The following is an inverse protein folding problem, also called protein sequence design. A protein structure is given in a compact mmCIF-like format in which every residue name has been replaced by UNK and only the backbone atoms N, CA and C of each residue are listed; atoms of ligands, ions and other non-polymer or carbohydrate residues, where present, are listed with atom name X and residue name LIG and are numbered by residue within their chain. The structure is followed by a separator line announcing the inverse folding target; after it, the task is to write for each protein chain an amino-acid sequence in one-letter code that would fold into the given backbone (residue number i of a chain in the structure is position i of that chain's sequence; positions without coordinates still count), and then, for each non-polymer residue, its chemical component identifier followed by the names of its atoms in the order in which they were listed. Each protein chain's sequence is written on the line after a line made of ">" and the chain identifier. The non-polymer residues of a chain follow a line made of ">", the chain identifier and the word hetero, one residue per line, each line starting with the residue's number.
data_IF_246592490175
#
_entry.id   IF_246592490175
#
_cell.length_a   1.000
_cell.length_b   1.000
_cell.length_c   1.000
_cell.angle_alpha   90.00
_cell.angle_beta   90.00
_cell.angle_gamma   90.00
#
_symmetry.space_group_name_H-M   'P 1'
#
loop_
_entity.id
_entity.type
_entity.pdbx_description
1 polymer ?
#
# COMPACT_ATOMS: atom_id res chain seq x y z
N UNK A 1 -12.32 -32.00 -44.21
CA UNK A 1 -13.16 -31.93 -42.60
C UNK A 1 -12.84 -31.66 -42.28
N UNK A 2 -11.75 -30.44 -41.37
CA UNK A 2 -10.98 -30.81 -40.86
C UNK A 2 -10.34 -29.13 -40.66
N UNK A 3 -11.23 -28.01 -40.70
CA UNK A 3 -10.29 -26.85 -39.95
C UNK A 3 -11.92 -26.12 -38.80
N UNK A 4 -12.83 -26.77 -38.53
CA UNK A 4 -13.32 -27.11 -37.10
C UNK A 4 -12.66 -27.46 -35.59
N UNK A 5 -11.20 -27.63 -35.67
CA UNK A 5 -10.83 -28.49 -34.71
C UNK A 5 -10.28 -27.51 -33.87
N UNK A 6 -9.67 -26.17 -34.88
CA UNK A 6 -8.32 -25.75 -33.96
C UNK A 6 -9.07 -24.33 -33.47
N UNK A 7 -10.28 -23.65 -33.50
CA UNK A 7 -10.81 -22.85 -33.49
C UNK A 7 -11.54 -22.38 -31.19
N UNK A 8 -11.02 -23.94 -31.00
CA UNK A 8 -10.89 -23.99 -29.41
C UNK A 8 -9.51 -23.83 -28.61
N UNK A 9 -8.85 -23.09 -29.65
CA UNK A 9 -7.60 -22.86 -28.78
C UNK A 9 -6.66 -21.88 -28.44
N UNK A 10 -7.95 -20.28 -28.50
CA UNK A 10 -7.40 -19.56 -28.47
C UNK A 10 -8.17 -18.68 -27.35
N UNK A 11 -8.99 -19.05 -26.34
CA UNK A 11 -9.51 -18.41 -25.23
C UNK A 11 -9.22 -18.80 -24.08
N UNK A 12 -8.35 -19.32 -23.51
CA UNK A 12 -7.37 -19.83 -22.86
C UNK A 12 -6.35 -18.94 -22.17
N UNK A 13 -6.25 -17.76 -22.95
CA UNK A 13 -5.07 -17.15 -22.15
C UNK A 13 -5.38 -15.54 -21.77
N UNK A 14 -7.13 -15.29 -21.21
CA UNK A 14 -7.46 -14.09 -20.58
C UNK A 14 -8.15 -14.48 -18.90
N UNK A 15 -8.12 -15.80 -18.90
CA UNK A 15 -8.64 -16.30 -17.68
C UNK A 15 -7.74 -17.17 -16.61
N UNK A 16 -6.84 -15.64 -15.92
CA UNK A 16 -5.92 -15.92 -14.84
C UNK A 16 -5.46 -14.79 -14.73
N UNK A 17 -6.20 -13.51 -14.28
CA UNK A 17 -5.76 -12.80 -13.70
C UNK A 17 -6.84 -13.12 -12.27
N UNK A 18 -6.01 -13.73 -11.49
CA UNK A 18 -6.43 -13.33 -10.07
C UNK A 18 -7.08 -11.94 -9.21
N UNK A 19 -8.21 -12.58 -8.64
CA UNK A 19 -8.84 -11.14 -7.96
C UNK A 19 -7.70 -10.34 -7.43
N UNK A 20 -6.60 -11.38 -6.95
CA UNK A 20 -5.66 -10.57 -6.11
C UNK A 20 -4.95 -9.26 -6.73
N UNK A 21 -4.52 -9.93 -7.72
CA UNK A 21 -3.76 -9.04 -8.89
C UNK A 21 -4.36 -7.37 -9.38
N UNK A 22 -5.74 -7.39 -9.14
CA UNK A 22 -6.56 -6.08 -9.13
C UNK A 22 -6.68 -5.17 -7.57
N UNK A 23 -5.98 -5.76 -6.71
CA UNK A 23 -6.14 -5.25 -4.95
C UNK A 23 -4.54 -4.71 -4.84
N UNK A 24 -3.40 -4.02 -5.93
CA UNK A 24 -2.64 -4.11 -6.11
C UNK A 24 -1.82 -2.62 -5.65
N UNK A 25 -2.48 -1.35 -5.01
CA UNK A 25 -2.23 -0.31 -4.91
C UNK A 25 -2.81 0.34 -3.62
N UNK A 26 -3.25 -0.65 -3.11
CA UNK A 26 -4.21 -0.15 -1.78
C UNK A 26 -3.06 -0.39 -0.19
N UNK A 27 -2.43 1.07 -0.43
CA UNK A 27 -1.55 1.02 1.00
C UNK A 27 -2.50 1.61 1.98
N UNK A 28 -1.99 0.64 3.42
CA UNK A 28 -3.43 0.51 4.70
C UNK A 28 -2.79 1.03 5.61
N UNK A 29 -3.23 1.74 6.76
CA UNK A 29 -2.03 1.90 8.09
C UNK A 29 -1.67 1.18 8.47
N UNK A 30 -0.84 0.92 8.98
CA UNK A 30 -0.09 -0.24 9.94
C UNK A 30 0.62 0.96 11.09
N UNK A 31 -0.07 0.48 12.19
CA UNK A 31 0.28 1.02 13.60
C UNK A 31 1.58 0.57 14.01
N UNK A 32 2.61 1.61 14.23
CA UNK A 32 3.71 1.38 14.80
C UNK A 32 4.30 1.54 16.51
N UNK A 33 3.31 2.46 16.90
CA UNK A 33 3.33 2.56 18.20
C UNK A 33 1.94 2.62 18.71
N UNK A 34 1.67 1.86 19.78
CA UNK A 34 0.72 0.80 20.75
C UNK A 34 0.90 1.96 21.67
N UNK A 35 -0.63 2.31 22.58
CA UNK A 35 -0.56 2.82 23.25
C UNK A 35 -1.38 2.09 24.39
N UNK A 36 -0.83 1.38 25.45
CA UNK A 36 -1.58 0.87 26.40
C UNK A 36 -2.63 1.70 27.29
N UNK A 37 -3.75 1.32 27.27
CA UNK A 37 -4.64 2.20 28.01
C UNK A 37 -4.64 1.97 29.74
N UNK A 38 -3.67 0.85 29.76
CA UNK A 38 -3.89 0.24 31.22
C UNK A 38 -3.09 0.95 32.32
N UNK A 39 -1.30 0.89 31.12
CA UNK A 39 -0.72 1.15 32.70
C UNK A 39 -0.03 2.50 31.83
N UNK A 40 -0.67 3.35 30.67
CA UNK A 40 -0.37 4.15 30.36
C UNK A 40 1.02 4.43 29.22
N UNK A 41 1.70 3.18 29.04
CA UNK A 41 2.75 2.61 28.88
C UNK A 41 2.55 2.87 27.37
N UNK A 42 4.05 3.48 26.26
CA UNK A 42 3.47 3.00 24.65
C UNK A 42 4.84 1.86 24.61
N UNK A 43 4.26 0.75 23.55
CA UNK A 43 5.12 -0.10 22.85
C UNK A 43 5.41 0.15 21.34
N UNK A 44 6.73 0.05 21.21
CA UNK A 44 6.67 -0.18 19.72
C UNK A 44 6.61 -1.76 18.78
N UNK A 45 5.94 -1.40 17.92
CA UNK A 45 5.78 -2.64 16.90
C UNK A 45 6.48 -3.01 15.68
N UNK A 46 8.03 -3.83 16.66
CA UNK A 46 9.23 -3.59 15.76
C UNK A 46 8.97 -4.38 14.16
N UNK A 47 7.98 -5.87 14.54
CA UNK A 47 7.63 -6.21 13.49
C UNK A 47 6.88 -5.61 12.07
N UNK A 48 5.95 -4.64 13.02
CA UNK A 48 5.14 -3.81 11.98
C UNK A 48 5.95 -2.76 11.02
N UNK A 49 7.50 -2.29 12.38
CA UNK A 49 8.08 -1.16 11.38
C UNK A 49 8.72 -1.99 10.51
N UNK A 50 9.28 -3.15 10.65
CA UNK A 50 10.43 -3.44 9.98
C UNK A 50 9.39 -4.01 8.64
N UNK A 51 8.21 -4.78 8.76
CA UNK A 51 7.81 -4.99 7.42
C UNK A 51 7.74 -3.96 6.18
N UNK A 52 7.51 -2.41 7.00
CA UNK A 52 7.63 -1.47 5.86
C UNK A 52 8.74 -1.10 5.70
N UNK A 53 9.92 -0.82 6.61
CA UNK A 53 11.60 0.44 6.51
C UNK A 53 12.33 -1.04 5.69
N UNK A 54 12.17 -2.10 5.92
CA UNK A 54 12.90 -3.30 5.38
C UNK A 54 13.33 -4.19 4.03
N UNK A 55 12.40 -3.72 3.32
CA UNK A 55 11.93 -4.31 2.23
C UNK A 55 12.96 -4.07 1.23
N UNK A 56 13.26 -5.30 0.40
CA UNK A 56 14.52 -5.15 -0.60
C UNK A 56 14.83 -4.12 -1.40
N UNK A 57 13.96 -3.54 -2.04
CA UNK A 57 13.17 -2.45 -2.76
C UNK A 57 13.75 -0.92 -2.39
N UNK A 58 13.42 -1.15 -0.61
CA UNK A 58 13.68 0.02 -0.26
C UNK A 58 14.41 0.52 0.83
N UNK A 59 15.05 -0.58 1.46
CA UNK A 59 15.58 -0.73 2.57
C UNK A 59 16.93 0.68 2.64
N UNK A 60 17.29 0.35 1.49
CA UNK A 60 18.52 1.54 1.24
C UNK A 60 18.67 2.68 0.81
N UNK A 61 17.74 3.26 0.61
CA UNK A 61 16.82 4.44 -0.08
C UNK A 61 16.88 5.99 0.85
N UNK A 62 17.35 6.62 0.35
CA UNK A 62 17.37 8.11 1.50
C UNK A 62 15.82 8.25 2.10
N UNK A 63 15.72 8.46 2.74
CA UNK A 63 14.11 8.02 3.97
C UNK A 63 13.90 10.09 4.31
N UNK A 64 12.46 10.78 4.01
CA UNK A 64 11.59 11.47 4.28
C UNK A 64 10.33 11.22 5.69
N UNK A 65 10.88 11.37 6.33
CA UNK A 65 9.41 11.14 7.74
C UNK A 65 8.72 12.76 7.25
N UNK A 66 6.97 12.54 7.33
CA UNK A 66 6.66 13.52 7.47
C UNK A 66 5.68 13.45 8.76
N UNK A 67 5.25 13.85 9.29
CA UNK A 67 4.01 13.92 10.43
C UNK A 67 3.46 15.40 10.40
N UNK A 68 2.25 14.62 11.73
CA UNK A 68 1.35 15.88 11.46
C UNK A 68 0.44 15.56 12.94
N UNK A 69 0.75 16.47 14.18
CA UNK A 69 0.76 16.09 15.22
C UNK A 69 0.07 17.38 15.94
N UNK A 70 -0.76 17.54 17.09
CA UNK A 70 -1.60 18.65 17.23
C UNK A 70 -2.91 18.05 18.28
N UNK A 71 -4.03 18.86 18.42
CA UNK A 71 -4.78 18.56 19.29
C UNK A 71 -5.85 18.08 18.85
N UNK A 72 -6.53 17.00 19.41
CA UNK A 72 -7.51 15.91 19.19
C UNK A 72 -9.17 16.66 18.14
N UNK A 73 -9.33 15.92 16.93
CA UNK A 73 -10.24 15.90 16.19
C UNK A 73 -10.34 17.96 15.37
N UNK A 74 -8.69 18.00 15.38
CA UNK A 74 -8.49 19.37 14.34
C UNK A 74 -7.88 18.83 13.08
N UNK A 75 -8.86 17.78 12.56
CA UNK A 75 -8.31 17.33 11.00
C UNK A 75 -7.04 16.49 10.30
N UNK A 76 -6.65 16.28 11.90
CA UNK A 76 -5.06 15.74 11.47
C UNK A 76 -4.92 14.58 10.25
N UNK A 77 -6.14 13.33 10.71
CA UNK A 77 -6.52 12.30 9.24
C UNK A 77 -6.59 12.96 8.16
N UNK A 78 -7.63 14.16 8.14
CA UNK A 78 -8.00 14.84 6.57
C UNK A 78 -6.80 15.04 6.23
N UNK A 79 -5.75 15.92 6.77
CA UNK A 79 -4.55 16.66 5.84
C UNK A 79 -3.75 15.45 5.36
N UNK A 80 -3.72 14.41 6.45
CA UNK A 80 -2.86 13.28 5.36
C UNK A 80 -3.17 12.62 4.53
N UNK A 81 -4.29 12.59 4.49
CA UNK A 81 -5.26 11.79 3.45
C UNK A 81 -4.86 12.34 2.25
N UNK A 82 -5.52 14.16 2.49
CA UNK A 82 -4.68 14.73 0.87
C UNK A 82 -3.08 14.63 0.49
N UNK A 83 -2.58 14.44 1.57
CA UNK A 83 -0.74 14.00 1.16
C UNK A 83 -0.90 12.76 0.61
N UNK A 84 -1.46 11.55 0.90
CA UNK A 84 -1.82 10.43 0.20
C UNK A 84 -2.22 10.59 -1.16
N UNK A 85 -3.21 11.43 -1.58
CA UNK A 85 -3.96 11.35 -2.76
C UNK A 85 -2.82 12.22 -3.57
N UNK A 86 -2.03 13.40 -2.90
CA UNK A 86 -1.07 13.91 -4.06
C UNK A 86 0.08 13.09 -4.37
N UNK A 87 0.88 12.21 -3.50
CA UNK A 87 1.57 11.50 -3.43
C UNK A 87 1.05 10.14 -4.74
N UNK A 88 0.11 9.86 -4.19
CA UNK A 88 -0.42 9.10 -5.57
C UNK A 88 -0.66 9.17 -7.09
N UNK A 89 -1.39 10.37 -6.89
CA UNK A 89 -1.19 11.21 -8.81
C UNK A 89 0.19 11.45 -9.34
N UNK A 90 1.05 11.37 -8.49
CA UNK A 90 2.26 11.52 -9.02
C UNK A 90 2.66 10.20 -9.53
N UNK A 91 2.39 9.18 -9.02
CA UNK A 91 3.49 7.76 -9.28
C UNK A 91 2.81 6.90 -11.00
N UNK A 92 1.32 7.76 -11.06
CA UNK A 92 0.98 7.38 -12.33
C UNK A 92 1.33 7.76 -13.25
N UNK A 93 1.93 9.12 -13.64
CA UNK A 93 1.61 9.57 -14.65
C UNK A 93 3.64 9.32 -15.23
N UNK A 94 4.30 8.61 -15.09
CA UNK A 94 5.76 8.28 -15.30
C UNK A 94 5.68 6.97 -16.65
N UNK A 95 4.37 6.52 -17.19
CA UNK A 95 4.54 5.31 -18.24
C UNK A 95 4.09 5.41 -19.00
N UNK A 96 4.07 7.15 -19.98
CA UNK A 96 3.01 7.62 -21.67
C UNK A 96 4.96 8.25 -22.40
#
# INVERSE_FOLDING_TARGET
>A
MEELSNRKQMDSAEENMSAEDTIGLNGRPIPVVLANSDDHTFELDEEALRSVLLKDHIQDKKVVVVSVAGAFRKGKSFLLNFFLRYLKSKVGKNNS
#
